data_IF_861477375558
#
_entry.id   IF_861477375558
#
_cell.length_a   1.000
_cell.length_b   1.000
_cell.length_c   1.000
_cell.angle_alpha   90.00
_cell.angle_beta   90.00
_cell.angle_gamma   90.00
#
_symmetry.space_group_name_H-M   'P 1'
#
loop_
_entity.id
_entity.type
_entity.pdbx_description
1 polymer ?
#
# COMPACT_ATOMS: atom_id res chain seq x y z
N UNK A 1 5.60 2.72 22.47
CA UNK A 1 5.04 2.16 21.19
C UNK A 1 6.02 1.81 19.84
N UNK A 2 5.60 0.49 19.06
CA UNK A 2 6.51 0.66 17.80
C UNK A 2 5.75 -0.45 16.70
N UNK A 3 5.81 -0.24 15.88
CA UNK A 3 5.14 -0.99 14.44
C UNK A 3 6.07 -1.50 13.33
N UNK A 4 5.89 -2.58 12.77
CA UNK A 4 6.49 -3.13 11.44
C UNK A 4 5.74 -2.92 10.37
N UNK A 5 5.99 -2.19 9.25
CA UNK A 5 5.53 -2.21 8.03
C UNK A 5 6.01 -2.73 6.96
N UNK A 6 5.57 -4.17 6.28
CA UNK A 6 6.11 -4.31 5.05
C UNK A 6 5.10 -4.21 3.66
N UNK A 7 4.56 -3.14 4.05
CA UNK A 7 3.55 -2.73 2.90
C UNK A 7 3.97 -1.72 1.78
N UNK A 8 5.36 -1.50 1.68
CA UNK A 8 6.25 -0.33 1.07
C UNK A 8 6.38 -1.08 -0.39
N UNK A 9 6.24 -2.59 -0.46
CA UNK A 9 6.49 -2.49 -1.80
C UNK A 9 6.32 -2.32 -3.39
N UNK A 10 5.27 -2.05 -3.19
CA UNK A 10 4.29 -1.46 -4.51
C UNK A 10 4.21 -0.59 -4.28
N UNK A 11 4.45 0.75 -4.82
CA UNK A 11 4.41 2.29 -4.98
C UNK A 11 2.86 2.67 -4.88
N UNK A 12 2.39 1.78 -6.13
CA UNK A 12 1.06 2.00 -6.25
C UNK A 12 -0.04 1.71 -5.20
N UNK A 13 0.32 0.94 -4.13
CA UNK A 13 -0.89 1.09 -2.66
C UNK A 13 -0.90 2.18 -2.09
N UNK A 14 0.22 3.38 -2.14
CA UNK A 14 -0.04 5.06 -1.51
C UNK A 14 -1.19 5.30 -2.54
N UNK A 15 -1.59 5.39 -3.62
CA UNK A 15 -3.00 5.87 -3.78
C UNK A 15 -4.77 5.14 -3.33
N UNK A 16 -4.60 3.99 -2.45
CA UNK A 16 -5.39 3.58 -1.20
C UNK A 16 -5.59 4.59 -0.40
N UNK A 17 -6.13 5.28 -0.29
CA UNK A 17 -6.34 5.80 1.17
C UNK A 17 -7.03 5.56 2.58
N UNK A 18 -7.21 3.73 2.64
CA UNK A 18 -7.16 2.97 4.05
C UNK A 18 -5.54 2.40 4.13
N UNK A 19 -5.18 2.31 3.53
CA UNK A 19 -3.46 1.99 3.37
C UNK A 19 -2.75 3.03 3.87
N UNK A 20 -2.73 4.76 3.38
CA UNK A 20 -2.43 5.29 3.77
C UNK A 20 -3.04 5.99 5.41
N UNK A 21 -4.10 5.51 5.71
CA UNK A 21 -4.69 5.31 7.13
C UNK A 21 -4.41 4.87 7.84
N UNK A 22 -4.08 3.47 7.36
CA UNK A 22 -3.15 2.57 8.61
C UNK A 22 -2.22 3.14 8.84
N UNK A 23 -1.09 3.54 8.24
CA UNK A 23 0.37 3.96 8.55
C UNK A 23 0.18 5.49 9.15
N UNK A 24 -0.49 6.38 8.95
CA UNK A 24 -0.75 7.71 9.28
C UNK A 24 -1.55 7.38 10.94
N UNK A 25 -2.35 6.44 11.27
CA UNK A 25 -2.80 5.94 12.41
C UNK A 25 -1.51 5.48 12.94
N UNK A 26 -0.95 4.42 12.89
CA UNK A 26 0.34 3.65 13.11
C UNK A 26 1.18 5.05 13.40
N UNK A 27 1.49 6.00 12.85
CA UNK A 27 2.54 7.00 13.11
C UNK A 27 2.01 8.40 14.55
N UNK A 28 0.71 8.17 15.12
CA UNK A 28 -0.42 8.99 16.06
C UNK A 28 -0.10 8.14 17.18
N UNK A 29 -0.34 6.92 17.03
CA UNK A 29 -0.42 6.05 17.66
C UNK A 29 1.32 5.75 18.47
N UNK A 30 2.48 5.83 17.72
CA UNK A 30 3.93 5.83 18.22
C UNK A 30 4.38 6.77 18.46
N UNK A 31 4.17 7.91 18.45
CA UNK A 31 4.21 9.23 18.94
C UNK A 31 3.38 9.49 20.22
N UNK A 32 2.50 8.57 20.91
CA UNK A 32 1.95 8.44 21.98
C UNK A 32 0.61 9.39 22.18
N UNK A 33 0.25 10.07 21.01
CA UNK A 33 -1.01 10.38 20.94
C UNK A 33 -2.36 9.49 20.72
N UNK A 34 -3.91 9.55 20.59
CA UNK A 34 -4.83 9.05 20.94
C UNK A 34 -4.81 8.90 19.14
N UNK A 35 -5.33 7.95 18.52
CA UNK A 35 -5.82 7.80 17.43
C UNK A 35 -7.50 8.32 16.87
N UNK A 36 -7.85 9.41 16.04
CA UNK A 36 -9.19 9.78 16.41
C UNK A 36 -9.72 8.83 15.50
N UNK A 37 -11.70 8.89 16.04
CA UNK A 37 -12.26 7.43 15.91
C UNK A 37 -11.95 7.76 14.28
N UNK A 38 -12.65 8.74 13.34
CA UNK A 38 -12.67 8.21 12.08
C UNK A 38 -11.29 7.63 11.28
N UNK A 39 -9.97 7.57 12.25
CA UNK A 39 -8.73 7.57 11.43
C UNK A 39 -7.99 8.85 11.31
N UNK A 40 -7.08 8.81 11.10
CA UNK A 40 -6.11 10.44 10.28
C UNK A 40 -6.66 10.38 8.58
N UNK A 41 -6.98 11.86 8.53
CA UNK A 41 -7.35 11.79 7.63
C UNK A 41 -6.17 12.39 6.34
N UNK A 42 -6.65 12.33 5.40
CA UNK A 42 -5.51 12.42 3.85
C UNK A 42 -6.31 13.22 2.80
N UNK A 43 -5.41 13.74 2.46
CA UNK A 43 -6.05 13.82 0.72
C UNK A 43 -5.89 12.75 0.04
N UNK A 44 -7.24 12.01 -1.06
CA UNK A 44 -6.48 11.26 -2.26
C UNK A 44 -5.15 11.80 -2.97
N UNK A 45 -4.31 10.91 -3.00
CA UNK A 45 -2.73 11.35 -3.50
C UNK A 45 -3.58 10.85 -5.80
N UNK A 46 -3.30 12.04 -6.22
CA UNK A 46 -3.29 12.03 -7.68
C UNK A 46 -2.33 10.85 -8.58
N UNK A 47 -2.47 10.91 -9.89
CA UNK A 47 -1.73 9.83 -10.37
C UNK A 47 -0.61 10.57 -10.73
N UNK A 48 -0.17 12.19 -10.80
CA UNK A 48 0.39 12.60 -11.37
C UNK A 48 1.86 12.65 -10.00
N UNK A 49 1.22 12.50 -8.62
CA UNK A 49 1.89 12.83 -7.13
C UNK A 49 2.56 11.40 -7.13
N UNK A 50 1.64 10.19 -7.64
CA UNK A 50 2.10 9.08 -7.44
C UNK A 50 3.25 8.64 -9.10
N UNK A 51 3.78 9.43 -9.33
CA UNK A 51 4.76 9.34 -10.24
C UNK A 51 5.96 10.48 -9.73
N UNK A 52 5.79 11.55 -9.12
CA UNK A 52 6.67 12.39 -8.26
C UNK A 52 7.82 11.25 -7.86
N UNK A 53 9.12 11.98 -8.28
CA UNK A 53 9.67 11.76 -7.19
C UNK A 53 10.62 9.85 -7.28
N UNK A 54 10.21 9.59 -8.17
CA UNK A 54 10.44 8.07 -8.32
C UNK A 54 11.92 7.91 -8.78
N UNK A 55 12.47 6.66 -8.17
CA UNK A 55 14.23 6.38 -8.60
C UNK A 55 14.05 5.90 -10.33
N UNK A 56 15.10 6.17 -10.72
CA UNK A 56 15.34 6.26 -11.96
C UNK A 56 15.49 4.87 -12.62
N UNK A 57 14.54 4.13 -13.61
CA UNK A 57 15.04 2.62 -13.82
C UNK A 57 14.87 2.77 -15.19
N UNK A 58 16.03 2.06 -15.72
CA UNK A 58 16.12 1.93 -17.14
C UNK A 58 14.59 1.84 -18.20
N UNK A 59 13.63 1.36 -17.50
CA UNK A 59 12.50 1.54 -17.73
C UNK A 59 11.27 2.16 -16.83
N UNK A 60 11.74 3.51 -17.38
CA UNK A 60 10.51 3.90 -16.08
C UNK A 60 8.80 3.69 -16.89
N UNK A 61 8.08 3.08 -15.70
CA UNK A 61 6.73 2.48 -15.80
C UNK A 61 6.05 3.74 -15.37
N UNK A 62 4.92 3.97 -15.77
CA UNK A 62 3.91 4.92 -15.35
C UNK A 62 3.33 4.47 -14.22
N UNK A 63 2.80 4.67 -13.54
CA UNK A 63 2.18 4.45 -11.75
C UNK A 63 0.94 4.77 -12.11
N UNK A 64 0.05 4.32 -13.14
CA UNK A 64 -1.41 3.99 -12.88
C UNK A 64 -2.39 4.46 -11.66
N UNK A 65 -3.47 4.80 -11.58
CA UNK A 65 -4.24 4.66 -10.08
C UNK A 65 -5.30 3.40 -9.96
N UNK A 66 -4.99 2.58 -9.17
CA UNK A 66 -5.82 1.37 -8.73
C UNK A 66 -7.25 1.57 -9.24
N UNK A 67 -7.70 0.58 -10.00
CA UNK A 67 -9.04 0.31 -10.54
C UNK A 67 -9.78 -0.34 -9.77
N UNK A 68 -10.94 -0.53 -10.37
CA UNK A 68 -12.17 -1.78 -9.45
C UNK A 68 -11.34 -3.24 -9.29
N UNK A 69 -11.06 -3.57 -10.52
CA UNK A 69 -10.96 -5.15 -10.27
C UNK A 69 -9.25 -5.66 -9.40
N UNK A 70 -8.40 -4.13 -9.05
CA UNK A 70 -7.19 -3.71 -8.10
C UNK A 70 -7.56 -4.59 -7.05
N UNK A 71 -9.30 -3.60 -6.71
CA UNK A 71 -9.65 -3.81 -5.11
C UNK A 71 -10.81 -4.91 -5.12
N UNK A 72 -11.32 -5.46 -5.72
CA UNK A 72 -12.44 -6.17 -5.55
C UNK A 72 -11.54 -7.89 -6.00
N UNK A 73 -10.45 -8.04 -6.23
CA UNK A 73 -9.90 -8.84 -6.20
C UNK A 73 -10.04 -10.51 -5.61
N UNK A 74 -10.66 -11.51 -5.91
CA UNK A 74 -11.18 -12.62 -5.46
C UNK A 74 -9.66 -13.32 -4.37
N UNK A 75 -9.86 -13.86 -3.46
CA UNK A 75 -9.20 -14.83 -2.46
C UNK A 75 -8.61 -15.99 -3.57
N UNK A 76 -7.53 -15.77 -3.56
CA UNK A 76 -6.47 -16.48 -4.42
C UNK A 76 -7.10 -18.14 -4.19
N UNK A 77 -7.38 -18.91 -5.31
CA UNK A 77 -7.88 -20.59 -4.84
C UNK A 77 -6.91 -21.03 -4.51
N UNK A 78 -6.81 -22.16 -3.73
CA UNK A 78 -5.82 -22.99 -2.71
C UNK A 78 -5.10 -23.99 -3.73
N UNK A 79 -3.73 -23.29 -3.50
CA UNK A 79 -2.48 -24.12 -4.67
C UNK A 79 -2.02 -25.04 -3.40
N UNK A 80 -1.97 -26.21 -4.03
CA UNK A 80 -1.24 -27.06 -3.35
C UNK A 80 0.21 -26.67 -3.37
N UNK A 81 0.87 -27.03 -1.94
CA UNK A 81 1.65 -26.62 -1.75
C UNK A 81 3.04 -27.19 -3.16
N UNK A 82 3.93 -26.44 -3.67
CA UNK A 82 4.74 -27.57 -4.22
C UNK A 82 6.19 -26.61 -4.09
N UNK A 83 7.25 -27.69 -3.13
CA UNK A 83 8.60 -27.12 -3.58
C UNK A 83 9.17 -26.81 -4.90
N UNK A 84 9.99 -25.92 -4.91
CA UNK A 84 10.87 -26.36 -6.19
C UNK A 84 11.59 -26.96 -6.55
N UNK A 85 11.60 -28.37 -7.47
CA UNK A 85 11.83 -29.13 -7.12
C UNK A 85 11.77 -30.97 -7.11
N UNK A 86 10.40 -30.61 -6.45
CA UNK A 86 10.08 -32.25 -6.30
C UNK A 86 8.35 -31.85 -6.85
N UNK A 87 8.14 -32.58 -8.03
CA UNK A 87 6.52 -33.24 -8.67
C UNK A 87 6.16 -33.39 -7.56
#
# INVERSE_FOLDING_TARGET
>A
RGIGFTGGHWHRNWAIDDFRRLVLNAMVWVAGMDVPEGGVKSEPVTEAQLNENLDPKDKMEHVALPGEADLTQPAAEPVEFRWPGKK
#
